data_IF_387122802384
#
_entry.id   IF_387122802384
#
_cell.length_a   1.000
_cell.length_b   1.000
_cell.length_c   1.000
_cell.angle_alpha   90.00
_cell.angle_beta   90.00
_cell.angle_gamma   90.00
#
_symmetry.space_group_name_H-M   'P 1'
#
loop_
_entity.id
_entity.type
_entity.pdbx_description
1 polymer ?
#
# COMPACT_ATOMS: atom_id res chain seq x y z
N UNK A 1 -36.05 -60.31 -16.51
CA UNK A 1 -36.58 -60.17 -14.84
C UNK A 1 -35.58 -59.80 -14.82
N UNK A 2 -35.70 -58.10 -13.65
CA UNK A 2 -35.02 -57.20 -13.48
C UNK A 2 -34.87 -57.39 -11.81
N UNK A 3 -33.30 -58.00 -11.09
CA UNK A 3 -33.59 -58.08 -9.52
C UNK A 3 -32.93 -56.41 -9.48
N UNK A 4 -33.78 -55.69 -8.92
CA UNK A 4 -33.51 -54.32 -8.35
C UNK A 4 -32.12 -54.54 -6.73
N UNK A 5 -31.30 -53.90 -7.24
CA UNK A 5 -30.66 -53.90 -6.30
C UNK A 5 -30.75 -52.28 -6.02
N UNK A 6 -31.46 -52.03 -4.83
CA UNK A 6 -31.75 -50.60 -4.38
C UNK A 6 -30.12 -50.45 -3.68
N UNK A 7 -29.67 -49.03 -4.61
CA UNK A 7 -28.65 -47.96 -4.00
C UNK A 7 -29.40 -47.26 -2.98
N UNK A 8 -28.77 -47.69 -1.61
CA UNK A 8 -28.72 -46.76 -0.71
C UNK A 8 -28.57 -45.69 -1.00
N UNK A 9 -29.09 -44.30 -0.77
CA UNK A 9 -29.15 -42.90 -0.76
C UNK A 9 -27.78 -43.03 -0.02
N UNK A 10 -26.84 -42.54 -0.80
CA UNK A 10 -25.72 -41.91 -0.31
C UNK A 10 -26.08 -40.64 -0.13
N UNK A 11 -26.59 -39.95 1.16
CA UNK A 11 -27.17 -38.89 1.42
C UNK A 11 -25.24 -38.03 1.78
N UNK A 12 -24.54 -37.46 0.61
CA UNK A 12 -23.73 -37.21 0.88
C UNK A 12 -23.49 -35.45 1.13
N UNK A 13 -23.64 -35.40 2.78
CA UNK A 13 -23.27 -34.05 3.45
C UNK A 13 -23.72 -32.55 3.10
N UNK A 14 -24.77 -32.68 4.31
CA UNK A 14 -24.94 -31.05 4.45
C UNK A 14 -24.06 -29.88 4.05
N UNK A 15 -23.61 -29.15 2.92
CA UNK A 15 -22.99 -27.99 2.73
C UNK A 15 -23.71 -26.80 3.44
N UNK A 16 -23.75 -26.82 4.91
CA UNK A 16 -24.67 -26.40 5.66
C UNK A 16 -23.57 -24.40 5.56
N UNK A 17 -23.79 -24.05 4.59
CA UNK A 17 -23.39 -22.63 4.58
C UNK A 17 -22.32 -22.22 4.77
N UNK A 18 -20.98 -22.43 4.87
CA UNK A 18 -20.00 -22.57 5.84
C UNK A 18 -19.09 -22.35 4.23
N UNK A 19 -18.55 -20.86 4.16
CA UNK A 19 -18.07 -20.78 2.56
C UNK A 19 -16.59 -21.43 2.52
N UNK A 20 -16.51 -21.79 1.22
CA UNK A 20 -15.30 -22.60 1.21
C UNK A 20 -13.94 -21.91 1.99
N UNK A 21 -12.55 -22.32 2.60
CA UNK A 21 -11.73 -21.32 2.93
C UNK A 21 -10.86 -21.02 1.50
N UNK A 22 -11.50 -21.19 0.18
CA UNK A 22 -10.94 -20.39 -0.63
C UNK A 22 -11.93 -19.26 -1.33
N UNK A 23 -13.09 -19.33 -0.32
CA UNK A 23 -14.02 -18.09 -0.99
C UNK A 23 -13.35 -16.80 0.35
N UNK A 24 -13.27 -17.53 1.22
CA UNK A 24 -12.83 -16.46 2.67
C UNK A 24 -11.74 -16.22 2.55
N UNK A 25 -10.68 -16.45 1.69
CA UNK A 25 -8.86 -16.11 1.49
C UNK A 25 -9.74 -14.62 0.17
N UNK A 26 -10.18 -14.97 -0.62
CA UNK A 26 -10.96 -13.99 -2.11
C UNK A 26 -11.44 -13.36 -0.99
N UNK A 27 -12.75 -13.09 -0.17
CA UNK A 27 -12.66 -12.21 0.90
C UNK A 27 -12.37 -11.09 1.77
N UNK A 28 -11.05 -11.67 2.37
CA UNK A 28 -10.10 -11.51 3.07
C UNK A 28 -9.05 -10.29 1.90
N UNK A 29 -8.73 -10.83 1.06
CA UNK A 29 -7.58 -10.13 -0.16
C UNK A 29 -9.10 -8.91 -0.92
N UNK A 30 -9.85 -9.14 -1.23
CA UNK A 30 -11.01 -8.17 -1.47
C UNK A 30 -10.71 -6.82 -0.08
N UNK A 31 -11.39 -7.32 1.00
CA UNK A 31 -10.98 -6.46 1.75
C UNK A 31 -9.72 -5.57 2.01
N UNK A 32 -8.65 -6.14 1.85
CA UNK A 32 -7.29 -6.02 2.17
C UNK A 32 -7.05 -5.09 0.90
N UNK A 33 -7.45 -5.16 -0.18
CA UNK A 33 -7.70 -3.90 -1.32
C UNK A 33 -8.16 -2.78 -1.44
N UNK A 34 -9.58 -3.30 -0.55
CA UNK A 34 -10.28 -2.13 -0.33
C UNK A 34 -9.63 -0.63 0.65
N UNK A 35 -9.50 -1.70 1.53
CA UNK A 35 -8.84 -1.08 3.13
C UNK A 35 -7.32 0.15 2.01
N UNK A 36 -6.41 -0.49 1.64
CA UNK A 36 -5.66 -0.05 0.57
C UNK A 36 -6.37 0.76 -0.11
N UNK A 37 -6.67 0.82 -1.22
CA UNK A 37 -7.59 1.75 -1.67
C UNK A 37 -8.13 3.46 -0.90
N UNK A 38 -8.54 2.80 0.04
CA UNK A 38 -9.47 3.98 0.85
C UNK A 38 -7.90 5.02 1.25
N UNK A 39 -7.51 4.23 2.06
CA UNK A 39 -5.94 4.87 2.45
C UNK A 39 -5.02 5.77 1.46
N UNK A 40 -4.80 4.90 0.46
CA UNK A 40 -3.79 5.98 -0.79
C UNK A 40 -4.50 7.20 -1.11
N UNK A 41 -6.58 6.63 -1.41
CA UNK A 41 -7.14 7.76 -1.88
C UNK A 41 -6.84 9.05 -0.75
N UNK A 42 -6.91 8.53 0.59
CA UNK A 42 -6.59 9.74 1.94
C UNK A 42 -5.55 10.65 1.97
N UNK A 43 -4.05 9.65 1.45
CA UNK A 43 -3.28 10.01 1.31
C UNK A 43 -2.89 11.07 0.23
N UNK A 44 -3.41 10.86 -0.92
CA UNK A 44 -3.52 11.66 -2.36
C UNK A 44 -4.29 12.89 -2.34
N UNK A 45 -5.16 12.82 -1.01
CA UNK A 45 -5.93 14.19 -0.98
C UNK A 45 -5.57 14.91 -0.07
N UNK A 46 -4.76 14.77 0.91
CA UNK A 46 -3.95 15.37 1.76
C UNK A 46 -2.48 15.67 1.17
N UNK A 47 -2.51 15.97 0.42
CA UNK A 47 -1.21 16.50 -0.43
C UNK A 47 -0.56 17.60 -0.18
N UNK A 48 0.33 18.10 0.44
CA UNK A 48 0.69 19.67 0.79
C UNK A 48 1.72 20.34 -0.29
N UNK A 49 1.62 21.33 -0.33
CA UNK A 49 2.90 22.28 -1.63
C UNK A 49 4.11 22.06 -1.05
N UNK A 50 4.89 22.09 -1.87
CA UNK A 50 5.88 21.55 -1.26
C UNK A 50 6.96 22.28 -0.73
N UNK A 51 6.91 24.01 -1.35
CA UNK A 51 7.65 24.72 -1.01
C UNK A 51 8.89 24.51 -0.74
N UNK A 52 9.60 23.93 -1.99
CA UNK A 52 11.25 23.65 -1.55
C UNK A 52 11.66 24.79 -2.34
N UNK A 53 12.69 25.39 -2.21
CA UNK A 53 13.66 26.38 -2.96
C UNK A 53 14.35 25.41 -4.53
N UNK A 54 13.47 25.76 -5.16
CA UNK A 54 13.92 25.69 -6.48
C UNK A 54 15.47 25.71 -7.53
N UNK A 55 16.35 25.17 -7.91
CA UNK A 55 17.15 25.58 -8.58
C UNK A 55 17.70 26.78 -9.38
N UNK A 56 16.40 26.35 -10.79
CA UNK A 56 16.34 27.56 -11.16
C UNK A 56 16.34 29.07 -11.03
N UNK A 57 15.74 29.28 -10.60
CA UNK A 57 14.58 30.85 -10.10
C UNK A 57 14.83 30.92 -8.55
N UNK A 58 15.29 30.20 -7.75
CA UNK A 58 15.18 30.08 -6.12
C UNK A 58 13.84 30.32 -5.51
N UNK A 59 12.85 30.56 -6.13
CA UNK A 59 11.74 30.63 -5.42
C UNK A 59 11.08 29.25 -4.89
N UNK A 60 9.74 29.50 -4.18
CA UNK A 60 9.28 28.37 -3.66
C UNK A 60 8.59 27.46 -4.71
N UNK A 61 8.68 25.75 -4.71
CA UNK A 61 8.28 25.05 -5.39
C UNK A 61 6.79 25.12 -5.41
N UNK A 62 6.04 25.00 -6.02
CA UNK A 62 4.91 24.83 -6.31
C UNK A 62 3.91 23.42 -6.60
N UNK A 63 4.98 22.48 -7.13
CA UNK A 63 4.54 21.40 -6.94
C UNK A 63 3.52 20.52 -5.44
N UNK A 64 2.56 19.89 -6.16
CA UNK A 64 2.14 18.82 -4.90
C UNK A 64 3.34 17.42 -3.98
N UNK A 65 2.99 18.13 -3.27
CA UNK A 65 3.92 16.94 -2.19
C UNK A 65 3.52 14.89 -2.47
N UNK A 66 4.52 14.04 -2.43
CA UNK A 66 4.28 12.37 -2.52
C UNK A 66 3.26 12.35 -1.76
N UNK A 67 1.89 11.75 -1.94
CA UNK A 67 1.28 11.40 -1.08
C UNK A 67 1.72 10.77 0.50
N UNK A 68 1.64 11.43 1.38
CA UNK A 68 1.65 11.36 2.92
C UNK A 68 2.65 11.62 3.34
N UNK A 69 3.42 12.49 2.26
CA UNK A 69 4.97 13.32 2.74
C UNK A 69 4.72 14.62 2.64
N UNK A 70 5.65 15.05 2.80
CA UNK A 70 6.24 16.99 2.87
C UNK A 70 6.84 17.40 1.57
N UNK A 71 7.00 16.38 0.85
CA UNK A 71 8.03 17.38 -0.65
C UNK A 71 7.07 16.55 -1.61
N UNK A 72 7.87 17.21 -2.68
CA UNK A 72 7.27 16.58 -4.43
C UNK A 72 8.38 15.36 -4.32
N UNK A 73 8.26 15.09 -5.64
CA UNK A 73 9.06 14.00 -6.22
C UNK A 73 10.63 14.21 -6.38
N UNK A 74 10.57 15.69 -7.27
CA UNK A 74 11.86 16.28 -7.77
C UNK A 74 12.58 17.06 -6.33
N UNK A 75 12.11 17.31 -5.12
CA UNK A 75 12.69 17.91 -3.87
C UNK A 75 12.99 16.66 -2.41
N UNK A 76 13.18 15.75 -3.00
CA UNK A 76 13.37 14.62 -2.18
C UNK A 76 11.77 13.62 -1.36
N UNK A 77 10.51 14.18 -2.34
CA UNK A 77 9.75 13.17 -1.53
C UNK A 77 9.73 11.90 -1.65
N UNK A 78 10.12 11.61 -3.25
CA UNK A 78 10.65 9.56 -3.29
C UNK A 78 12.10 9.62 -2.82
N UNK A 79 12.50 10.34 -1.94
CA UNK A 79 13.80 9.93 -1.10
C UNK A 79 13.45 9.09 -0.27
N UNK A 80 14.19 7.85 0.30
CA UNK A 80 14.34 7.16 1.30
C UNK A 80 15.27 7.59 2.73
N UNK A 81 15.70 8.51 2.42
CA UNK A 81 17.23 9.21 3.01
C UNK A 81 18.50 7.92 3.08
N UNK A 82 19.62 8.25 4.17
CA UNK A 82 20.76 7.02 3.99
C UNK A 82 20.21 6.22 5.01
N UNK A 83 20.25 4.89 4.60
CA UNK A 83 19.67 3.72 5.41
C UNK A 83 20.92 2.82 6.00
N UNK A 84 22.14 2.94 5.45
CA UNK A 84 23.71 2.52 5.95
C UNK A 84 24.25 3.58 6.56
N UNK A 85 25.14 2.90 7.91
CA UNK A 85 25.98 3.74 8.81
C UNK A 85 26.46 4.64 7.91
N UNK A 86 27.33 4.17 6.95
CA UNK A 86 28.16 4.77 6.15
C UNK A 86 27.49 6.11 5.45
N UNK A 87 26.51 5.83 4.90
CA UNK A 87 25.59 6.88 4.24
C UNK A 87 25.11 7.96 5.24
N UNK A 88 24.67 7.61 6.72
CA UNK A 88 24.61 8.49 7.57
C UNK A 88 26.04 9.43 7.63
N UNK A 89 26.55 9.19 7.66
CA UNK A 89 28.11 9.54 7.89
C UNK A 89 28.51 10.25 6.89
N UNK A 90 28.42 10.17 5.49
CA UNK A 90 28.63 11.02 4.87
C UNK A 90 27.65 12.08 4.35
N UNK A 91 26.34 11.80 5.36
CA UNK A 91 25.15 12.88 5.15
C UNK A 91 25.38 14.06 6.21
N UNK A 92 26.36 13.52 7.12
CA UNK A 92 26.51 14.24 8.60
C UNK A 92 27.89 15.08 8.15
N UNK A 93 28.45 14.55 7.73
CA UNK A 93 29.89 15.18 7.01
C UNK A 93 29.13 16.70 6.40
N UNK A 94 28.15 16.75 5.71
CA UNK A 94 27.82 17.97 4.69
C UNK A 94 26.87 19.03 5.56
N UNK A 95 26.61 18.62 6.68
CA UNK A 95 26.55 20.04 7.62
C UNK A 95 27.14 20.68 7.96
N UNK A 96 26.72 21.82 8.37
CA UNK A 96 26.91 23.20 8.55
C UNK A 96 27.86 22.73 10.01
N UNK A 97 29.12 23.17 10.40
CA UNK A 97 29.75 22.84 11.68
C UNK A 97 29.33 23.71 13.04
N UNK A 98 29.10 23.43 13.96
CA UNK A 98 28.18 24.15 14.99
C UNK A 98 28.91 25.46 15.26
#
# INVERSE_FOLDING_TARGET
MKTGVSRAAHARADNSGRPRRADKVREGVELKRWQWQRAYAMERDNRVVCGARRRGDGQPCQALSVPGKKRCRWHGGCSTGPRTAEGKVKCAANLPRP
#
